data_IF_157751096338
#
_entry.id   IF_157751096338
#
_cell.length_a   1.000
_cell.length_b   1.000
_cell.length_c   1.000
_cell.angle_alpha   90.00
_cell.angle_beta   90.00
_cell.angle_gamma   90.00
#
_symmetry.space_group_name_H-M   'P 1'
#
loop_
_entity.id
_entity.type
_entity.pdbx_description
1 polymer ?
#
# COMPACT_ATOMS: atom_id res chain seq x y z
N UNK A 1 -24.71 -38.31 -10.61
CA UNK A 1 -24.81 -36.94 -9.99
C UNK A 1 -23.39 -36.30 -9.11
N UNK A 2 -22.88 -35.13 -9.66
CA UNK A 2 -21.77 -34.69 -8.95
C UNK A 2 -22.36 -33.90 -7.60
N UNK A 3 -21.70 -34.63 -6.28
CA UNK A 3 -21.79 -34.42 -4.88
C UNK A 3 -21.24 -32.64 -5.02
N UNK A 4 -22.21 -32.08 -4.61
CA UNK A 4 -22.51 -30.70 -4.16
C UNK A 4 -21.41 -30.57 -3.07
N UNK A 5 -20.37 -29.94 -3.20
CA UNK A 5 -19.32 -29.95 -2.42
C UNK A 5 -19.62 -28.70 -1.12
N UNK A 6 -19.84 -28.85 -0.06
CA UNK A 6 -20.22 -28.21 0.91
C UNK A 6 -18.74 -27.37 1.57
N UNK A 7 -18.47 -26.01 0.90
CA UNK A 7 -17.16 -25.38 0.67
C UNK A 7 -17.22 -24.10 1.96
N UNK A 8 -16.37 -24.00 2.99
CA UNK A 8 -16.75 -22.96 3.86
C UNK A 8 -15.12 -22.40 4.20
N UNK A 9 -15.53 -20.56 4.41
CA UNK A 9 -14.84 -20.14 4.95
C UNK A 9 -15.07 -20.30 6.21
N UNK A 10 -14.21 -20.64 7.22
CA UNK A 10 -14.40 -20.41 8.88
C UNK A 10 -13.65 -19.46 9.60
N UNK A 11 -13.83 -18.68 9.83
CA UNK A 11 -12.90 -17.63 10.86
C UNK A 11 -13.34 -18.11 12.26
N UNK A 12 -12.33 -18.51 13.08
CA UNK A 12 -12.38 -18.05 14.89
C UNK A 12 -11.67 -17.06 15.53
N UNK A 13 -12.26 -16.18 16.21
CA UNK A 13 -11.61 -15.40 16.50
C UNK A 13 -11.83 -15.71 18.14
N UNK A 14 -10.89 -15.83 18.49
CA UNK A 14 -10.43 -16.39 20.01
C UNK A 14 -10.55 -15.68 21.21
N UNK A 15 -11.48 -14.96 21.90
CA UNK A 15 -11.24 -13.59 22.66
C UNK A 15 -11.34 -14.42 23.73
N UNK A 16 -10.18 -13.09 24.76
CA UNK A 16 -10.74 -13.21 25.93
C UNK A 16 -11.44 -12.56 26.65
N UNK A 17 -11.25 -11.46 26.07
CA UNK A 17 -12.75 -10.22 26.29
C UNK A 17 -13.51 -9.95 25.58
N UNK A 18 -14.60 -9.53 26.09
CA UNK A 18 -15.77 -9.41 24.66
C UNK A 18 -15.06 -8.36 23.66
N UNK A 19 -15.81 -8.59 22.08
CA UNK A 19 -15.24 -7.73 21.03
C UNK A 19 -16.15 -6.61 20.71
N UNK A 20 -15.76 -5.46 21.18
CA UNK A 20 -16.63 -4.57 20.51
C UNK A 20 -17.26 -4.67 18.80
N UNK A 21 -18.55 -4.56 19.08
CA UNK A 21 -19.53 -4.94 18.03
C UNK A 21 -19.01 -4.02 16.56
N UNK A 22 -18.34 -2.56 16.72
CA UNK A 22 -18.41 -1.92 15.89
C UNK A 22 -16.42 -2.63 15.33
N UNK A 23 -15.84 -3.20 16.15
CA UNK A 23 -14.46 -3.52 16.01
C UNK A 23 -14.56 -5.07 14.83
N UNK A 24 -15.98 -5.58 15.50
CA UNK A 24 -16.21 -6.62 14.94
C UNK A 24 -16.45 -6.65 13.63
N UNK A 25 -17.59 -6.13 13.31
CA UNK A 25 -18.26 -5.17 12.04
C UNK A 25 -17.32 -4.85 11.34
N UNK A 26 -16.33 -4.06 11.89
CA UNK A 26 -14.81 -3.40 10.66
C UNK A 26 -14.12 -4.73 10.13
N UNK A 27 -13.94 -5.96 10.93
CA UNK A 27 -13.27 -6.71 10.73
C UNK A 27 -13.94 -7.68 9.65
N UNK A 28 -15.28 -7.59 9.68
CA UNK A 28 -16.01 -8.62 8.88
C UNK A 28 -16.08 -8.07 7.81
N UNK A 29 -16.46 -6.42 7.62
CA UNK A 29 -16.32 -6.11 6.05
C UNK A 29 -15.11 -5.89 5.20
N UNK A 30 -13.89 -5.70 6.36
CA UNK A 30 -12.70 -5.56 5.28
C UNK A 30 -12.79 -6.83 4.87
N UNK A 31 -12.70 -8.09 5.42
CA UNK A 31 -12.69 -9.95 5.10
C UNK A 31 -13.34 -9.88 3.93
N UNK A 32 -14.69 -8.86 3.71
CA UNK A 32 -15.41 -9.08 2.59
C UNK A 32 -14.83 -8.23 1.50
N UNK A 33 -14.57 -7.43 1.92
CA UNK A 33 -13.63 -6.05 0.79
C UNK A 33 -12.41 -7.25 0.21
N UNK A 34 -11.52 -7.65 1.22
CA UNK A 34 -10.28 -8.54 0.24
C UNK A 34 -10.79 -9.18 -0.36
N UNK A 35 -12.31 -10.01 -0.19
CA UNK A 35 -12.33 -11.43 -0.38
C UNK A 35 -12.65 -10.69 -2.20
N UNK A 36 -13.54 -9.91 -2.24
CA UNK A 36 -14.19 -8.92 -3.74
C UNK A 36 -13.28 -9.05 -4.19
N UNK A 37 -11.87 -7.84 -3.82
CA UNK A 37 -11.00 -7.49 -4.26
C UNK A 37 -9.78 -8.38 -4.88
N UNK A 38 -10.01 -9.53 -4.22
CA UNK A 38 -9.34 -10.58 -4.74
C UNK A 38 -9.83 -11.60 -5.94
N UNK A 39 -11.61 -11.94 -5.76
CA UNK A 39 -12.33 -12.62 -6.68
C UNK A 39 -12.11 -11.67 -7.96
N UNK A 40 -12.43 -10.53 -8.20
CA UNK A 40 -12.45 -9.38 -9.31
C UNK A 40 -11.17 -8.99 -10.00
N UNK A 41 -10.09 -9.64 -9.11
CA UNK A 41 -8.56 -10.11 -10.16
C UNK A 41 -8.46 -10.76 -10.68
N UNK A 42 -8.57 -12.21 -9.92
CA UNK A 42 -8.04 -13.70 -9.90
C UNK A 42 -8.86 -14.62 -10.76
N UNK A 43 -10.01 -13.95 -10.49
CA UNK A 43 -11.13 -15.37 -11.05
C UNK A 43 -11.33 -15.49 -12.50
N UNK A 44 -11.27 -16.68 -13.04
CA UNK A 44 -11.49 -16.78 -14.46
C UNK A 44 -12.60 -16.21 -15.23
N UNK A 45 -13.63 -17.01 -14.75
CA UNK A 45 -15.03 -16.65 -14.90
C UNK A 45 -15.67 -15.23 -14.28
N UNK A 46 -16.15 -14.82 -15.14
CA UNK A 46 -17.50 -13.49 -14.85
C UNK A 46 -18.25 -13.66 -13.53
N UNK A 47 -19.03 -14.93 -13.40
CA UNK A 47 -19.55 -15.05 -12.19
C UNK A 47 -18.75 -15.48 -11.27
N UNK A 48 -17.40 -15.79 -11.32
CA UNK A 48 -16.51 -15.94 -9.87
C UNK A 48 -16.09 -14.38 -9.60
N UNK A 49 -15.94 -13.84 -10.68
CA UNK A 49 -15.74 -12.29 -10.44
C UNK A 49 -16.68 -11.66 -9.55
N UNK A 50 -17.75 -11.74 -9.79
CA UNK A 50 -19.15 -11.03 -8.61
C UNK A 50 -19.13 -12.23 -7.85
N UNK A 51 -18.33 -12.88 -6.85
CA UNK A 51 -18.75 -13.95 -6.39
C UNK A 51 -19.22 -13.00 -4.77
N UNK A 52 -19.34 -13.58 -3.44
CA UNK A 52 -19.59 -12.84 -2.78
C UNK A 52 -19.86 -13.98 -1.33
N UNK A 53 -19.25 -13.14 -0.33
CA UNK A 53 -18.99 -14.08 0.77
C UNK A 53 -20.40 -13.71 1.55
N UNK A 54 -21.28 -14.62 2.30
CA UNK A 54 -22.29 -14.60 3.11
C UNK A 54 -22.16 -15.72 4.75
N UNK A 55 -23.08 -14.93 5.95
CA UNK A 55 -22.89 -14.77 6.95
C UNK A 55 -23.58 -16.55 6.82
N UNK A 56 -23.24 -17.68 6.84
CA UNK A 56 -24.30 -18.58 7.06
C UNK A 56 -24.22 -19.50 8.91
N UNK A 57 -23.48 -18.97 9.54
CA UNK A 57 -23.89 -19.30 11.11
C UNK A 57 -22.37 -18.35 11.60
N UNK A 58 -23.21 -17.82 12.94
CA UNK A 58 -22.20 -17.47 14.18
C UNK A 58 -22.50 -18.24 15.51
N UNK A 59 -21.53 -18.88 16.06
CA UNK A 59 -21.45 -19.68 17.21
C UNK A 59 -21.42 -19.09 18.46
N UNK A 60 -21.26 -19.34 19.29
CA UNK A 60 -20.84 -19.49 20.99
C UNK A 60 -19.45 -20.33 21.18
N UNK A 61 -18.64 -19.79 22.05
CA UNK A 61 -16.93 -20.25 22.76
C UNK A 61 -16.29 -19.11 22.09
N UNK A 62 -16.16 -18.19 20.80
CA UNK A 62 -15.37 -17.61 20.77
C UNK A 62 -16.03 -17.04 19.23
N UNK A 63 -16.09 -15.95 19.31
CA UNK A 63 -16.80 -15.12 17.47
C UNK A 63 -16.45 -16.09 16.20
N UNK A 64 -17.37 -17.12 16.12
CA UNK A 64 -17.22 -18.52 14.99
C UNK A 64 -17.91 -18.12 14.23
N UNK A 65 -17.18 -17.37 12.80
CA UNK A 65 -18.40 -17.50 11.36
C UNK A 65 -17.73 -18.03 10.44
N UNK A 66 -18.56 -18.87 9.77
CA UNK A 66 -18.95 -19.27 8.58
C UNK A 66 -19.13 -18.69 7.55
N UNK A 67 -18.72 -18.88 6.49
CA UNK A 67 -18.65 -18.02 5.46
C UNK A 67 -19.05 -18.42 4.06
N UNK A 68 -19.67 -18.75 3.25
CA UNK A 68 -20.28 -19.59 1.71
C UNK A 68 -20.51 -18.43 0.54
N UNK A 69 -19.95 -19.01 -0.37
CA UNK A 69 -20.44 -18.47 -1.61
C UNK A 69 -21.62 -19.02 -2.22
N UNK A 70 -22.57 -18.32 -2.55
CA UNK A 70 -23.61 -18.79 -3.38
C UNK A 70 -23.89 -20.19 -4.36
N UNK A 71 -22.97 -19.85 -5.34
CA UNK A 71 -22.59 -21.10 -6.18
C UNK A 71 -22.55 -22.16 -5.50
N UNK A 72 -21.40 -22.36 -4.36
CA UNK A 72 -21.18 -23.81 -3.61
C UNK A 72 -22.21 -24.32 -3.06
N UNK A 73 -23.82 -23.63 -3.11
CA UNK A 73 -24.61 -23.88 -2.14
C UNK A 73 -25.76 -24.93 -2.90
N UNK A 74 -25.06 -25.50 -3.92
CA UNK A 74 -26.24 -25.94 -5.06
C UNK A 74 -26.93 -25.14 -5.77
N UNK A 75 -26.78 -23.85 -5.81
CA UNK A 75 -27.46 -22.56 -6.57
C UNK A 75 -27.63 -22.66 -7.84
N UNK A 76 -26.72 -23.59 -8.05
CA UNK A 76 -25.80 -23.65 -9.99
C UNK A 76 -25.25 -24.42 -10.51
N UNK A 77 -26.44 -25.51 -11.17
CA UNK A 77 -25.90 -26.64 -11.74
C UNK A 77 -24.21 -26.75 -12.06
N UNK A 78 -23.40 -26.11 -12.73
CA UNK A 78 -22.84 -25.98 -14.17
C UNK A 78 -21.28 -25.09 -13.55
N UNK A 79 -21.14 -25.50 -12.60
CA UNK A 79 -20.14 -23.98 -12.55
C UNK A 79 -18.75 -25.66 -12.36
N UNK A 80 -18.03 -25.43 -13.37
CA UNK A 80 -16.46 -26.49 -12.84
C UNK A 80 -15.51 -24.99 -12.17
N UNK A 81 -16.09 -25.00 -10.80
CA UNK A 81 -15.72 -23.67 -10.16
C UNK A 81 -14.10 -23.81 -9.38
N UNK A 82 -13.03 -23.01 -10.22
CA UNK A 82 -12.15 -22.99 -9.23
C UNK A 82 -12.59 -22.16 -8.01
N UNK A 83 -12.07 -22.83 -7.02
CA UNK A 83 -12.90 -22.82 -5.52
C UNK A 83 -12.31 -21.62 -5.20
N UNK A 84 -12.83 -20.34 -5.76
CA UNK A 84 -12.78 -18.66 -4.90
C UNK A 84 -12.67 -18.89 -3.70
N UNK A 85 -13.24 -19.20 -2.86
CA UNK A 85 -12.93 -19.30 -1.39
C UNK A 85 -11.40 -19.97 -0.85
N UNK A 86 -11.34 -21.38 -0.98
CA UNK A 86 -10.02 -21.72 -1.11
C UNK A 86 -8.65 -21.39 -1.67
N UNK A 87 -8.65 -20.76 -2.76
CA UNK A 87 -7.62 -19.79 -3.57
C UNK A 87 -7.47 -18.38 -3.15
N UNK A 88 -8.34 -17.73 -2.34
CA UNK A 88 -8.49 -16.37 -1.72
C UNK A 88 -7.74 -16.75 -0.24
N UNK A 89 -8.20 -18.13 0.77
CA UNK A 89 -7.46 -18.12 1.76
C UNK A 89 -6.52 -18.55 1.75
N UNK A 90 -5.72 -19.35 0.53
CA UNK A 90 -4.13 -19.28 0.38
C UNK A 90 -3.69 -18.23 0.31
N UNK A 91 -4.09 -17.40 -0.71
CA UNK A 91 -3.52 -16.22 -0.91
C UNK A 91 -3.28 -15.56 0.45
N UNK A 92 -4.73 -15.25 1.04
CA UNK A 92 -4.64 -14.76 2.54
C UNK A 92 -3.66 -15.07 3.43
N UNK A 93 -3.09 -16.37 3.75
CA UNK A 93 -1.98 -16.91 4.38
C UNK A 93 -0.73 -16.91 3.82
N UNK A 94 -0.92 -16.89 2.93
CA UNK A 94 0.38 -16.33 1.66
C UNK A 94 1.05 -15.21 1.96
N UNK A 95 0.22 -14.17 1.89
CA UNK A 95 0.45 -13.00 2.38
C UNK A 95 0.62 -12.59 4.15
N UNK A 96 0.64 -13.33 5.01
CA UNK A 96 0.46 -12.85 6.38
C UNK A 96 1.78 -14.12 6.69
N UNK A 97 2.09 -15.09 5.87
CA UNK A 97 3.38 -15.94 5.77
C UNK A 97 4.68 -15.19 5.77
N UNK A 98 4.42 -14.58 4.52
CA UNK A 98 5.30 -13.63 3.63
C UNK A 98 5.60 -12.19 4.83
N UNK A 99 4.62 -11.65 5.32
CA UNK A 99 5.60 -10.48 5.89
C UNK A 99 5.84 -11.09 7.46
N UNK A 100 5.00 -12.10 8.29
CA UNK A 100 5.12 -12.13 9.52
C UNK A 100 6.72 -13.47 9.70
N UNK A 101 6.58 -13.97 8.86
CA UNK A 101 7.82 -14.87 8.74
C UNK A 101 8.40 -15.01 7.94
N UNK A 102 8.51 -14.33 6.50
CA UNK A 102 9.23 -13.98 5.65
C UNK A 102 9.58 -15.49 4.51
N UNK A 103 8.29 -16.11 4.37
CA UNK A 103 7.95 -17.36 3.95
C UNK A 103 7.35 -17.33 2.46
N UNK A 104 7.94 -17.75 1.11
CA UNK A 104 7.14 -17.50 0.20
C UNK A 104 7.63 -16.83 -0.50
N UNK A 105 6.72 -16.18 -1.58
CA UNK A 105 6.73 -15.17 -2.12
C UNK A 105 6.04 -13.89 -2.32
N UNK A 106 7.12 -12.49 -2.63
CA UNK A 106 6.79 -11.51 -1.66
C UNK A 106 5.02 -11.37 -2.73
N UNK A 107 4.01 -11.20 -1.89
CA UNK A 107 2.18 -10.99 -2.47
C UNK A 107 2.77 -9.66 -2.99
N UNK A 108 2.07 -9.19 -4.25
CA UNK A 108 1.22 -8.03 -4.71
C UNK A 108 -0.12 -7.39 -3.89
N UNK A 109 0.23 -6.64 -2.84
CA UNK A 109 -0.48 -6.07 -1.95
C UNK A 109 -0.66 -4.50 -2.11
N UNK A 110 -1.79 -3.67 -2.14
CA UNK A 110 -1.73 -2.24 -1.85
C UNK A 110 -1.92 -1.76 -0.53
N UNK A 111 -1.87 -0.15 -0.70
CA UNK A 111 -1.97 0.31 0.58
C UNK A 111 -3.14 -0.04 1.31
N UNK A 112 -4.27 -0.05 0.54
CA UNK A 112 -5.88 -0.66 0.92
C UNK A 112 -5.81 -2.09 1.38
N UNK A 113 -5.16 -2.91 0.64
CA UNK A 113 -5.03 -4.30 1.34
C UNK A 113 -4.36 -4.50 2.56
N UNK A 114 -3.52 -4.10 2.60
CA UNK A 114 -2.40 -3.34 4.35
C UNK A 114 -3.21 -2.78 5.10
N UNK A 115 -4.31 -2.07 4.15
CA UNK A 115 -5.41 -1.41 5.94
C UNK A 115 -6.70 -2.16 6.32
N UNK A 116 -6.89 -2.84 5.52
CA UNK A 116 -7.96 -4.05 5.61
C UNK A 116 -7.68 -5.35 6.09
N UNK A 117 -6.82 -5.87 6.09
CA UNK A 117 -5.82 -6.91 6.10
C UNK A 117 -5.79 -6.56 8.14
N UNK A 118 -4.77 -5.39 8.34
CA UNK A 118 -5.20 -4.80 9.43
C UNK A 118 -6.09 -4.71 10.21
N UNK A 119 -7.12 -4.26 9.77
CA UNK A 119 -8.51 -4.36 10.08
C UNK A 119 -9.35 -5.40 10.05
N UNK A 120 -8.73 -6.74 9.52
CA UNK A 120 -8.99 -7.90 9.74
C UNK A 120 -9.00 -8.49 10.75
N UNK A 121 -7.66 -8.34 11.65
CA UNK A 121 -6.86 -9.34 12.34
C UNK A 121 -6.95 -7.78 13.75
N UNK A 122 -7.40 -6.79 14.04
CA UNK A 122 -7.58 -5.91 14.44
C UNK A 122 -8.15 -6.41 16.25
N UNK A 123 -9.18 -6.94 16.10
CA UNK A 123 -9.95 -7.32 16.87
C UNK A 123 -9.26 -8.04 18.30
N UNK A 124 -8.05 -8.89 17.88
CA UNK A 124 -7.16 -10.16 18.63
C UNK A 124 -5.92 -9.00 18.56
N UNK A 125 -5.59 -7.78 18.20
CA UNK A 125 -4.49 -7.65 18.74
C UNK A 125 -4.21 -6.56 19.60
N UNK A 126 -5.52 -6.09 20.27
CA UNK A 126 -5.92 -5.01 21.44
C UNK A 126 -6.49 -6.04 22.54
N UNK A 127 -6.53 -7.64 22.49
CA UNK A 127 -6.83 -8.60 23.39
C UNK A 127 -5.82 -9.30 23.90
N UNK A 128 -5.11 -9.19 24.58
CA UNK A 128 -3.42 -10.19 24.98
C UNK A 128 -4.17 -11.56 25.10
N UNK A 129 -3.33 -12.35 24.50
CA UNK A 129 -3.55 -13.80 24.96
C UNK A 129 -4.64 -14.60 23.47
N UNK A 130 -5.33 -13.50 22.92
CA UNK A 130 -6.43 -13.41 22.02
C UNK A 130 -5.77 -14.54 20.65
N UNK A 131 -6.49 -15.50 19.82
CA UNK A 131 -5.75 -16.20 18.76
C UNK A 131 -7.30 -15.48 17.67
N UNK A 132 -6.58 -14.94 16.22
CA UNK A 132 -7.40 -15.41 15.33
C UNK A 132 -6.83 -16.87 14.51
N UNK A 133 -8.11 -17.66 14.13
CA UNK A 133 -8.04 -18.37 12.81
C UNK A 133 -8.93 -18.64 11.71
N UNK A 134 -8.34 -18.90 10.22
CA UNK A 134 -8.58 -18.70 9.22
C UNK A 134 -8.40 -20.28 8.62
N UNK A 135 -9.80 -20.70 8.13
CA UNK A 135 -9.78 -22.00 7.69
C UNK A 135 -10.64 -22.35 6.53
N UNK A 136 -10.07 -23.17 5.49
CA UNK A 136 -11.40 -23.43 4.75
C UNK A 136 -11.94 -24.91 5.00
N UNK A 137 -12.89 -25.74 5.22
CA UNK A 137 -13.75 -26.51 5.07
C UNK A 137 -14.16 -27.34 3.79
N UNK A 138 -13.77 -28.47 3.52
CA UNK A 138 -14.56 -29.21 2.52
C UNK A 138 -15.25 -30.68 3.14
N UNK A 139 -16.67 -30.18 2.96
CA UNK A 139 -17.72 -31.36 3.93
C UNK A 139 -17.13 -31.84 5.42
N UNK A 140 -16.50 -30.28 5.54
CA UNK A 140 -16.31 -30.44 7.25
C UNK A 140 -15.02 -31.07 7.80
N UNK A 141 -14.09 -31.42 6.24
CA UNK A 141 -12.70 -31.82 6.16
C UNK A 141 -12.10 -30.24 6.56
N UNK A 142 -11.00 -29.80 7.30
CA UNK A 142 -10.17 -28.79 7.17
C UNK A 142 -9.10 -28.76 6.13
N UNK A 143 -8.94 -27.95 5.18
CA UNK A 143 -7.86 -28.45 4.07
C UNK A 143 -6.89 -27.30 4.19
N UNK A 144 -6.96 -25.82 4.57
CA UNK A 144 -6.07 -24.63 5.11
C UNK A 144 -6.62 -24.47 7.14
N UNK A 145 -5.26 -23.82 7.09
CA UNK A 145 -5.12 -23.31 8.59
C UNK A 145 -4.30 -22.35 8.38
N UNK A 146 -4.35 -21.42 8.83
CA UNK A 146 -4.00 -20.12 9.64
C UNK A 146 -4.26 -19.86 10.77
N UNK A 147 -3.11 -19.83 11.67
CA UNK A 147 -3.31 -19.19 13.18
C UNK A 147 -2.62 -18.14 13.73
N UNK A 148 -2.84 -17.35 14.00
CA UNK A 148 -2.44 -15.66 14.57
C UNK A 148 -2.50 -16.05 16.10
N UNK A 149 -1.54 -15.70 16.65
CA UNK A 149 -1.87 -15.22 18.21
C UNK A 149 -1.69 -13.81 18.40
N UNK A 150 -2.28 -12.95 19.73
CA UNK A 150 -2.41 -11.48 19.76
C UNK A 150 -0.58 -10.85 19.76
N UNK A 151 0.49 -11.73 20.23
CA UNK A 151 1.62 -10.98 19.82
C UNK A 151 2.20 -10.80 17.96
N UNK A 152 1.53 -11.72 17.43
CA UNK A 152 2.21 -11.87 15.93
C UNK A 152 1.29 -10.84 15.23
N UNK A 153 -0.24 -11.20 15.95
CA UNK A 153 -1.74 -9.55 15.13
C UNK A 153 -0.88 -8.38 15.29
N UNK A 154 -0.20 -8.16 16.44
CA UNK A 154 0.78 -6.73 16.49
C UNK A 154 1.58 -6.89 16.21
N UNK A 155 2.73 -7.71 15.74
CA UNK A 155 3.54 -7.59 14.80
C UNK A 155 3.48 -7.07 13.58
N UNK A 156 2.51 -7.80 13.14
CA UNK A 156 1.93 -7.52 11.80
C UNK A 156 1.01 -6.19 11.24
N UNK A 157 0.36 -5.46 12.53
CA UNK A 157 -0.10 -4.38 12.65
C UNK A 157 1.25 -3.45 12.46
N UNK A 158 1.96 -3.18 13.52
CA UNK A 158 3.61 -2.52 13.29
C UNK A 158 4.44 -2.99 11.59
N UNK A 159 4.40 -4.14 10.89
CA UNK A 159 4.87 -4.21 9.44
C UNK A 159 3.73 -3.32 8.80
N UNK A 160 2.49 -3.88 9.07
CA UNK A 160 1.74 -3.09 7.62
C UNK A 160 1.79 -1.75 7.52
N UNK A 161 1.56 -0.99 9.11
CA UNK A 161 1.96 0.30 9.18
C UNK A 161 3.05 1.16 8.69
N UNK A 162 4.24 0.24 8.46
CA UNK A 162 5.49 0.74 8.34
C UNK A 162 5.30 0.69 6.60
N UNK A 163 5.13 -0.75 5.90
CA UNK A 163 4.69 -0.69 4.32
C UNK A 163 3.53 0.73 3.92
N UNK A 164 2.83 0.53 4.96
CA UNK A 164 1.69 2.02 4.54
C UNK A 164 2.18 3.15 4.06
N UNK A 165 3.26 3.55 5.22
CA UNK A 165 4.24 4.69 5.96
C UNK A 165 4.98 4.80 4.16
N UNK A 166 5.46 3.39 3.79
CA UNK A 166 6.79 3.60 2.89
C UNK A 166 6.18 3.77 1.58
N UNK A 167 4.41 3.31 1.33
CA UNK A 167 3.80 3.67 0.38
C UNK A 167 3.39 5.26 0.25
N UNK A 168 3.59 6.21 1.50
CA UNK A 168 2.67 6.79 1.47
C UNK A 168 3.98 8.33 1.70
N UNK A 169 5.61 7.55 1.77
CA UNK A 169 6.53 8.18 1.58
C UNK A 169 6.35 8.27 -0.46
N UNK A 170 7.02 9.41 -0.61
CA UNK A 170 7.52 9.30 -2.13
C UNK A 170 9.00 8.42 -2.45
N UNK A 171 8.58 6.49 -3.28
CA UNK A 171 9.58 6.39 -3.00
C UNK A 171 11.07 6.98 -2.84
N UNK A 172 11.36 6.71 -1.25
CA UNK A 172 13.13 6.66 -0.95
C UNK A 172 13.63 5.34 -1.64
N UNK A 173 13.92 5.73 -2.79
CA UNK A 173 14.90 5.23 -3.58
C UNK A 173 15.74 6.44 -4.04
N UNK A 174 16.72 6.52 -4.36
CA UNK A 174 17.91 7.09 -5.02
C UNK A 174 17.02 7.59 -6.24
N UNK A 175 16.00 8.13 -6.11
CA UNK A 175 15.39 8.70 -7.49
C UNK A 175 15.45 10.34 -7.39
N UNK A 176 16.46 10.10 -7.75
CA UNK A 176 16.74 11.58 -9.26
C UNK A 176 15.08 11.86 -9.81
N UNK A 177 14.49 12.70 -9.27
CA UNK A 177 13.80 12.98 -10.65
C UNK A 177 13.78 13.87 -11.41
N UNK A 178 13.98 12.98 -12.39
CA UNK A 178 14.12 13.53 -13.82
C UNK A 178 13.12 14.65 -14.71
N UNK A 179 14.10 15.61 -15.12
CA UNK A 179 13.53 16.65 -15.88
C UNK A 179 12.69 17.58 -15.64
N UNK A 180 12.49 18.04 -14.43
CA UNK A 180 12.31 18.91 -13.98
C UNK A 180 11.96 20.14 -13.59
N UNK A 181 10.79 20.94 -13.85
CA UNK A 181 10.75 22.43 -13.97
C UNK A 181 11.35 23.32 -12.86
N UNK A 182 12.44 23.82 -12.74
CA UNK A 182 12.73 24.46 -12.06
C UNK A 182 13.23 26.32 -12.33
N UNK A 183 12.74 27.28 -11.41
CA UNK A 183 12.62 28.51 -11.64
C UNK A 183 13.78 29.40 -10.02
N UNK A 184 14.08 29.85 -10.32
CA UNK A 184 15.42 30.82 -9.48
C UNK A 184 14.23 31.52 -8.54
N UNK A 185 13.91 31.33 -7.36
CA UNK A 185 13.35 32.55 -6.38
C UNK A 185 14.31 33.38 -5.55
N UNK A 186 15.78 32.99 -5.34
CA UNK A 186 16.45 33.68 -5.09
C UNK A 186 18.12 32.58 -5.31
N UNK A 187 19.18 33.83 -5.99
CA UNK A 187 20.49 33.49 -6.23
C UNK A 187 21.03 34.43 -5.92
N UNK A 188 22.53 33.96 -5.24
CA UNK A 188 23.60 34.90 -5.02
C UNK A 188 24.57 34.28 -5.82
N UNK A 189 25.46 35.67 -6.07
CA UNK A 189 26.69 35.11 -6.79
C UNK A 189 28.25 34.58 -5.74
N UNK A 190 27.58 34.00 -5.06
CA UNK A 190 28.73 33.86 -4.02
C UNK A 190 29.29 32.27 -4.19
N UNK A 191 30.64 32.17 -5.26
CA UNK A 191 30.83 30.84 -5.03
C UNK A 191 31.21 29.91 -4.01
N UNK A 192 31.56 30.50 -2.52
CA UNK A 192 32.12 30.03 -1.62
C UNK A 192 30.97 30.01 -0.53
N UNK A 193 29.65 30.29 -1.08
CA UNK A 193 28.65 30.27 -0.02
C UNK A 193 27.97 28.75 -1.02
N UNK A 194 27.70 27.52 0.60
CA UNK A 194 26.98 26.41 0.51
C UNK A 194 25.16 26.30 0.62
N UNK A 195 24.84 27.88 1.30
CA UNK A 195 23.99 27.92 1.48
C UNK A 195 23.05 29.48 0.97
N UNK A 196 21.73 29.37 0.85
CA UNK A 196 21.02 30.74 0.53
C UNK A 196 20.67 31.02 -0.76
N UNK A 197 20.36 29.89 -1.72
CA UNK A 197 20.03 29.98 -3.20
C UNK A 197 18.86 29.02 -3.16
N UNK A 198 17.76 30.01 -3.36
CA UNK A 198 16.66 29.05 -3.30
C UNK A 198 15.71 28.95 -4.55
N UNK A 199 14.53 27.84 -4.96
CA UNK A 199 14.32 27.40 -5.96
C UNK A 199 13.31 26.98 -5.63
N UNK A 200 12.51 26.77 -6.94
CA UNK A 200 10.68 26.36 -6.81
C UNK A 200 10.49 25.43 -8.01
N UNK A 201 10.04 24.61 -7.68
CA UNK A 201 9.51 23.36 -8.96
C UNK A 201 8.30 23.10 -8.12
N UNK A 202 7.50 23.57 -9.11
CA UNK A 202 5.21 23.94 -9.09
C UNK A 202 5.05 22.67 -8.91
N UNK A 203 5.74 21.72 -9.59
CA UNK A 203 5.24 20.33 -9.88
C UNK A 203 5.15 19.41 -8.39
N UNK A 204 6.36 19.81 -7.69
CA UNK A 204 6.46 19.16 -6.15
C UNK A 204 5.70 20.06 -5.16
N UNK A 205 6.22 21.56 -5.28
CA UNK A 205 5.89 21.94 -4.13
C UNK A 205 5.92 23.45 -5.08
N UNK A 206 5.01 24.46 -4.41
CA UNK A 206 5.05 26.09 -4.45
C UNK A 206 6.05 26.83 -3.70
N UNK A 207 6.36 26.56 -2.74
CA UNK A 207 7.49 27.05 -1.95
C UNK A 207 8.80 26.88 -1.95
N UNK A 208 9.63 28.04 -1.66
CA UNK A 208 10.90 28.27 -2.20
C UNK A 208 11.75 27.46 -1.23
N UNK A 209 12.41 26.49 -1.75
CA UNK A 209 13.70 25.22 -1.16
C UNK A 209 14.76 26.15 -1.45
N UNK A 210 15.96 25.33 -0.42
CA UNK A 210 17.01 25.51 -0.69
C UNK A 210 17.80 24.75 -1.62
N UNK A 211 18.51 25.34 -2.63
CA UNK A 211 18.90 24.39 -3.79
C UNK A 211 20.52 24.03 -3.18
N UNK A 212 21.00 23.03 -3.61
CA UNK A 212 22.17 22.90 -3.57
C UNK A 212 22.75 22.04 -4.68
N UNK A 213 23.73 21.64 -5.09
CA UNK A 213 24.38 21.10 -6.45
C UNK A 213 25.49 20.14 -6.12
N UNK A 214 25.08 18.97 -7.05
CA UNK A 214 26.23 17.62 -7.05
C UNK A 214 27.43 17.84 -7.13
N UNK A 215 27.88 18.72 -8.19
CA UNK A 215 28.70 19.94 -8.52
C UNK A 215 29.11 21.45 -8.69
N UNK A 216 30.45 21.57 -8.51
CA UNK A 216 30.60 22.89 -9.11
C UNK A 216 30.54 23.51 -10.79
N UNK A 217 30.35 22.76 -11.26
CA UNK A 217 30.26 22.93 -12.77
C UNK A 217 29.03 23.29 -13.18
N UNK A 218 28.06 22.10 -12.80
CA UNK A 218 25.98 22.70 -12.73
C UNK A 218 25.83 23.90 -11.97
N UNK A 219 27.01 24.19 -10.88
CA UNK A 219 26.54 25.67 -10.20
C UNK A 219 27.17 26.78 -11.08
N UNK A 220 28.34 26.93 -12.19
CA UNK A 220 28.43 27.89 -12.65
C UNK A 220 28.00 27.91 -13.78
N UNK A 221 27.44 27.19 -14.95
CA UNK A 221 26.96 26.71 -15.73
C UNK A 221 25.48 27.58 -15.63
N UNK A 222 24.43 27.57 -14.34
CA UNK A 222 23.26 28.35 -13.98
C UNK A 222 23.47 29.57 -13.42
N UNK A 223 24.55 30.39 -12.60
CA UNK A 223 24.93 31.14 -12.08
C UNK A 223 25.62 32.07 -12.87
N UNK A 224 26.16 32.07 -13.42
CA UNK A 224 27.18 32.52 -13.83
C UNK A 224 27.63 32.77 -15.33
N UNK A 225 26.59 32.04 -16.12
CA UNK A 225 26.49 31.82 -17.84
C UNK A 225 25.81 33.10 -18.22
N UNK A 226 25.88 33.98 -19.51
CA UNK A 226 25.65 35.49 -20.03
C UNK A 226 24.22 35.84 -19.94
N UNK A 227 23.63 34.33 -18.89
CA UNK A 227 21.87 34.48 -19.14
C UNK A 227 21.73 35.10 -17.51
N UNK A 228 20.25 35.65 -17.73
CA UNK A 228 19.83 35.86 -16.47
C UNK A 228 18.91 34.98 -15.68
N UNK A 229 19.29 34.82 -14.43
CA UNK A 229 18.80 33.33 -13.90
C UNK A 229 17.35 33.69 -13.22
N UNK A 230 17.25 35.11 -13.31
CA UNK A 230 15.66 35.04 -12.86
C UNK A 230 14.61 34.97 -14.17
N UNK A 231 15.39 35.35 -14.67
CA UNK A 231 14.34 35.15 -16.31
C UNK A 231 14.14 33.90 -17.10
N UNK A 232 14.69 32.62 -16.37
CA UNK A 232 15.44 31.57 -16.78
C UNK A 232 14.37 30.56 -16.19
N UNK A 233 14.04 29.59 -16.81
CA UNK A 233 13.48 28.39 -16.40
C UNK A 233 14.55 27.00 -16.50
N UNK A 234 14.99 26.37 -15.67
CA UNK A 234 15.88 25.05 -16.19
C UNK A 234 14.80 23.58 -15.89
N UNK A 235 15.23 22.73 -17.08
CA UNK A 235 14.89 21.68 -16.79
C UNK A 235 15.81 20.75 -16.34
N UNK A 236 16.10 19.94 -15.23
CA UNK A 236 16.86 19.62 -14.18
C UNK A 236 16.59 17.97 -13.77
N UNK A 237 17.53 17.40 -13.09
CA UNK A 237 17.56 16.56 -12.51
C UNK A 237 17.71 16.61 -10.69
N UNK A 238 16.71 16.20 -10.44
CA UNK A 238 16.80 16.69 -8.68
C UNK A 238 16.52 15.57 -7.75
N UNK A 239 17.54 15.66 -6.77
CA UNK A 239 17.02 14.61 -5.17
C UNK A 239 16.85 15.83 -4.43
N UNK A 240 15.41 15.10 -3.61
CA UNK A 240 14.84 15.81 -2.60
C UNK A 240 15.26 15.51 -1.53
N UNK A 241 15.89 16.35 -0.44
CA UNK A 241 16.15 16.32 0.30
C UNK A 241 15.92 16.77 1.97
N UNK A 242 15.04 15.70 2.47
CA UNK A 242 14.15 16.18 3.62
C UNK A 242 15.50 16.08 5.51
N UNK A 243 14.35 17.17 5.71
CA UNK A 243 14.67 17.38 7.57
C UNK A 243 13.02 16.98 8.22
N UNK A 244 13.12 15.49 9.06
CA UNK A 244 11.80 15.35 9.88
C UNK A 244 10.33 14.69 8.72
N UNK A 245 11.49 14.48 7.87
CA UNK A 245 10.08 13.87 6.71
C UNK A 245 9.72 14.65 5.52
N UNK A 246 9.62 16.54 6.10
CA UNK A 246 9.37 17.82 5.18
C UNK A 246 10.89 17.85 4.36
N UNK A 247 10.11 18.05 2.95
CA UNK A 247 11.23 18.52 2.04
C UNK A 247 12.05 19.79 2.34
N UNK A 248 13.16 19.61 2.58
CA UNK A 248 13.72 20.82 3.26
C UNK A 248 14.90 21.83 2.06
N UNK A 249 15.35 20.91 1.21
CA UNK A 249 16.90 21.26 -0.08
C UNK A 249 16.17 20.07 -1.40
N UNK A 250 16.97 20.83 -2.51
CA UNK A 250 17.11 20.08 -3.39
C UNK A 250 17.95 20.04 -4.28
N UNK A 251 18.61 19.20 -4.32
CA UNK A 251 20.11 19.08 -4.96
C UNK A 251 20.14 18.56 -6.28
N UNK A 252 20.60 19.47 -6.85
CA UNK A 252 20.64 19.39 -8.50
C UNK A 252 21.69 18.05 -8.82
N UNK A 253 21.60 17.34 -9.69
CA UNK A 253 22.10 16.24 -10.54
C UNK A 253 22.52 16.56 -11.67
N UNK A 254 21.89 17.06 -12.15
CA UNK A 254 22.04 17.29 -13.97
C UNK A 254 21.01 18.51 -14.16
N UNK A 255 21.92 19.09 -15.28
CA UNK A 255 21.02 20.01 -15.87
C UNK A 255 21.24 19.85 -17.21
N UNK A 256 19.89 19.83 -17.44
CA UNK A 256 19.72 19.54 -19.32
C UNK A 256 19.57 20.44 -20.20
N UNK A 257 18.62 21.45 -19.74
CA UNK A 257 18.34 22.66 -20.75
C UNK A 257 17.72 23.92 -19.94
N UNK A 258 17.54 24.64 -20.74
CA UNK A 258 17.52 26.00 -20.11
C UNK A 258 16.52 27.20 -21.08
N UNK A 259 15.44 27.89 -20.59
CA UNK A 259 14.72 28.66 -21.81
C UNK A 259 14.46 30.07 -20.71
N UNK A 260 14.09 30.98 -21.91
CA UNK A 260 14.07 32.76 -21.22
C UNK A 260 12.54 32.11 -21.30
N UNK A 261 11.76 32.62 -19.67
CA UNK A 261 10.29 32.89 -19.29
C UNK A 261 9.40 33.48 -20.38
N UNK A 262 10.26 34.48 -20.28
CA UNK A 262 9.64 36.15 -21.13
C UNK A 262 9.21 35.50 -22.49
N UNK A 263 9.66 34.41 -23.06
CA UNK A 263 9.42 34.11 -24.67
C UNK A 263 8.14 33.66 -24.50
N UNK A 264 7.88 33.20 -23.51
CA UNK A 264 6.47 32.39 -23.01
C UNK A 264 4.96 33.30 -23.13
N UNK A 265 5.02 34.20 -22.49
CA UNK A 265 4.20 35.15 -22.36
C UNK A 265 3.47 36.05 -23.92
N UNK A 266 4.60 35.34 -25.17
CA UNK A 266 4.01 36.06 -26.44
C UNK A 266 3.11 34.78 -27.51
N UNK A 267 2.58 33.89 -26.97
CA UNK A 267 1.77 33.48 -27.70
C UNK A 267 0.32 33.24 -26.72
#
# INVERSE_FOLDING_TARGET
MSQIQDIRLVINLKNNNPIELLDLTKSLVSLATQFNSYVTKNADTKENKEAKLYVKEIKSGSVIVELVELATIGMIPFIENTNTIIEFAKHFKSAINYFLKNEGEKPELTTTDFKEIATIINPIAKDVGSQFNLSTTINGNVELHLHLNSTETNALQNIFKKEIEKSKLPEQLDDVKTSVLMTWFQARNDMKSKIGNKGVIEELDKKPLNITFENEEIKESMLHGDINPFNTAYIVDIKVQTIQDCPAAYKIVKLHEYFDINEIDNN
#
